data_IF_376786458274
#
_entry.id   IF_376786458274
#
_cell.length_a   1.000
_cell.length_b   1.000
_cell.length_c   1.000
_cell.angle_alpha   90.00
_cell.angle_beta   90.00
_cell.angle_gamma   90.00
#
_symmetry.space_group_name_H-M   'P 1'
#
loop_
_entity.id
_entity.type
_entity.pdbx_description
1 polymer ?
#
# COMPACT_ATOMS: atom_id res chain seq x y z
N UNK A 1 8.69 6.70 -2.68
CA UNK A 1 6.92 6.93 -2.42
C UNK A 1 7.33 8.09 -2.83
N UNK A 2 7.63 8.67 -1.77
CA UNK A 2 8.05 10.70 -1.72
C UNK A 2 8.67 11.48 -3.19
N UNK A 3 9.67 10.14 -3.25
CA UNK A 3 10.44 10.88 -4.90
C UNK A 3 9.63 10.32 -6.07
N UNK A 4 9.16 11.15 -6.79
CA UNK A 4 8.35 10.21 -8.11
C UNK A 4 9.26 9.74 -9.31
N UNK A 5 10.61 10.77 -9.22
CA UNK A 5 11.84 10.17 -10.22
C UNK A 5 12.26 9.14 -9.89
N UNK A 6 12.72 8.88 -8.81
CA UNK A 6 13.10 7.60 -7.91
C UNK A 6 11.83 6.18 -7.91
N UNK A 7 10.85 6.92 -8.01
CA UNK A 7 9.92 5.85 -8.60
C UNK A 7 9.89 5.26 -9.38
N UNK A 8 9.50 6.68 -10.32
CA UNK A 8 9.94 5.52 -11.98
C UNK A 8 10.20 4.62 -12.43
N UNK A 9 12.24 5.20 -11.89
CA UNK A 9 13.38 4.60 -12.32
C UNK A 9 12.83 3.70 -12.17
N UNK A 10 12.73 3.01 -10.37
CA UNK A 10 12.70 1.51 -10.25
C UNK A 10 11.33 0.88 -10.84
N UNK A 11 10.38 0.98 -11.18
CA UNK A 11 9.51 0.78 -12.27
C UNK A 11 9.96 0.19 -13.20
N UNK A 12 10.16 1.06 -13.85
CA UNK A 12 11.22 1.34 -15.36
C UNK A 12 12.83 -0.34 -15.13
N UNK A 13 13.05 -0.09 -14.19
CA UNK A 13 14.08 -1.23 -14.22
C UNK A 13 13.57 -2.16 -13.64
N UNK A 14 12.49 -2.56 -12.88
CA UNK A 14 11.66 -4.07 -12.90
C UNK A 14 10.71 -4.16 -14.00
N UNK A 15 10.37 -3.32 -15.10
CA UNK A 15 9.51 -3.95 -16.47
C UNK A 15 11.04 -4.35 -17.24
N UNK A 16 12.54 -3.68 -17.48
CA UNK A 16 13.50 -3.89 -18.07
C UNK A 16 14.03 -5.49 -18.10
N UNK A 17 13.76 -6.03 -16.16
CA UNK A 17 14.62 -7.06 -16.12
C UNK A 17 13.67 -8.09 -16.24
N UNK A 18 11.98 -7.91 -16.40
CA UNK A 18 11.26 -9.27 -17.21
C UNK A 18 11.23 -9.04 -18.32
N UNK A 19 11.50 -8.36 -19.45
CA UNK A 19 11.21 -8.18 -20.99
C UNK A 19 12.87 -8.83 -20.99
N UNK A 20 14.03 -8.84 -20.61
CA UNK A 20 15.22 -8.94 -21.41
C UNK A 20 15.70 -10.28 -20.90
N UNK A 21 15.12 -10.54 -19.46
CA UNK A 21 16.36 -11.71 -18.79
C UNK A 21 17.48 -11.43 -18.60
N UNK A 22 17.99 -10.01 -18.31
CA UNK A 22 19.05 -9.68 -17.92
C UNK A 22 18.97 -8.72 -16.94
N UNK A 23 19.83 -9.45 -15.69
CA UNK A 23 20.25 -8.37 -14.56
C UNK A 23 20.98 -7.43 -14.69
N UNK A 24 21.66 -6.99 -15.75
CA UNK A 24 21.89 -5.74 -15.41
C UNK A 24 21.24 -4.30 -14.90
N UNK A 25 20.77 -4.15 -13.48
CA UNK A 25 20.07 -3.18 -12.79
C UNK A 25 21.09 -2.28 -12.94
N UNK A 26 21.35 -1.72 -13.95
CA UNK A 26 22.19 0.05 -14.12
C UNK A 26 21.35 1.22 -13.85
N UNK A 27 21.85 1.76 -12.78
CA UNK A 27 20.97 3.03 -12.20
C UNK A 27 22.41 4.26 -12.12
N UNK A 28 21.95 5.66 -12.24
CA UNK A 28 22.53 6.95 -12.13
C UNK A 28 22.47 7.31 -10.33
N UNK A 29 21.00 6.67 -10.04
CA UNK A 29 20.50 6.81 -8.57
C UNK A 29 21.59 6.81 -7.90
N UNK A 30 21.90 7.36 -6.45
CA UNK A 30 22.71 6.96 -5.92
C UNK A 30 21.78 6.24 -4.62
N UNK A 31 20.65 6.53 -4.59
CA UNK A 31 19.71 6.47 -3.57
C UNK A 31 19.19 4.82 -4.23
N UNK A 32 19.11 4.01 -5.42
CA UNK A 32 18.68 2.89 -5.86
C UNK A 32 19.57 1.84 -6.22
N UNK A 33 20.75 2.36 -6.25
CA UNK A 33 22.31 1.55 -6.28
C UNK A 33 22.42 0.33 -5.19
N UNK A 34 22.05 1.11 -4.16
CA UNK A 34 22.46 0.11 -3.01
C UNK A 34 21.05 -1.23 -3.13
N UNK A 35 20.24 -0.92 -3.44
CA UNK A 35 18.39 -1.73 -3.50
C UNK A 35 19.09 -2.40 -5.05
N UNK A 36 19.12 -2.03 -6.07
CA UNK A 36 19.62 -2.57 -6.91
C UNK A 36 20.47 -3.64 -7.02
N UNK A 37 21.69 -3.10 -6.29
CA UNK A 37 22.82 -4.67 -6.34
C UNK A 37 22.52 -5.15 -5.40
N UNK A 38 21.84 -5.06 -4.22
CA UNK A 38 21.67 -6.11 -3.72
C UNK A 38 20.98 -7.20 -4.57
N UNK A 39 19.38 -6.78 -5.06
CA UNK A 39 19.06 -7.63 -6.50
C UNK A 39 19.44 -8.19 -7.25
N UNK A 40 20.89 -7.63 -7.64
CA UNK A 40 21.57 -8.67 -8.80
C UNK A 40 22.08 -9.38 -8.27
N UNK A 41 23.15 -9.01 -7.19
CA UNK A 41 23.73 -10.12 -6.27
C UNK A 41 23.15 -10.99 -4.97
N UNK A 42 21.70 -11.08 -5.49
CA UNK A 42 21.24 -12.56 -4.30
C UNK A 42 20.95 -13.68 -5.04
N UNK A 43 20.62 -14.79 -4.34
CA UNK A 43 20.37 -16.04 -5.17
C UNK A 43 18.93 -16.19 -4.66
N UNK A 44 18.41 -15.43 -6.16
CA UNK A 44 16.64 -15.64 -6.36
C UNK A 44 16.46 -14.73 -7.26
N UNK A 45 17.17 -13.87 -7.60
CA UNK A 45 17.00 -12.65 -7.99
C UNK A 45 15.26 -12.48 -8.77
N UNK A 46 15.25 -13.34 -9.93
CA UNK A 46 13.76 -13.69 -10.06
C UNK A 46 12.29 -13.34 -9.04
N UNK A 47 12.54 -13.94 -8.12
CA UNK A 47 11.18 -13.82 -6.97
C UNK A 47 11.44 -12.55 -6.60
N UNK A 48 12.44 -12.04 -5.74
CA UNK A 48 12.85 -10.56 -5.48
C UNK A 48 12.48 -9.71 -6.80
N UNK A 49 12.42 -9.94 -7.44
CA UNK A 49 12.36 -8.51 -9.38
C UNK A 49 11.03 -8.91 -8.83
N UNK A 50 10.01 -10.35 -9.31
CA UNK A 50 8.69 -9.98 -8.97
C UNK A 50 8.09 -9.82 -7.76
N UNK A 51 8.14 -10.34 -6.97
CA UNK A 51 7.71 -9.78 -5.75
C UNK A 51 7.92 -7.94 -5.32
N UNK A 52 8.93 -7.13 -6.34
CA UNK A 52 9.13 -5.68 -6.10
C UNK A 52 7.73 -5.48 -7.16
N UNK A 53 7.77 -5.83 -8.14
CA UNK A 53 7.24 -4.99 -9.31
C UNK A 53 5.80 -5.59 -8.97
N UNK A 54 5.30 -6.55 -8.07
CA UNK A 54 3.77 -6.64 -7.47
C UNK A 54 3.71 -5.18 -6.26
N UNK A 55 4.74 -4.79 -5.62
CA UNK A 55 4.69 -4.50 -4.48
C UNK A 55 4.43 -2.64 -5.15
N UNK A 56 5.23 -2.58 -6.97
CA UNK A 56 4.86 -1.49 -7.19
C UNK A 56 4.20 -1.10 -8.05
N UNK A 57 3.47 -2.19 -8.46
CA UNK A 57 1.57 -2.32 -9.16
C UNK A 57 0.55 -2.20 -8.28
N UNK A 58 0.84 -1.85 -7.05
CA UNK A 58 0.07 -2.17 -5.37
C UNK A 58 0.02 -0.44 -4.94
N UNK A 59 1.28 -0.06 -5.41
CA UNK A 59 1.33 1.55 -5.08
C UNK A 59 1.47 2.36 -6.42
N UNK A 60 1.28 2.16 -7.65
CA UNK A 60 0.85 2.67 -8.76
C UNK A 60 -0.45 2.81 -8.69
N UNK A 61 -1.13 2.01 -8.46
CA UNK A 61 -2.78 2.07 -8.37
C UNK A 61 -3.22 3.01 -6.92
N UNK A 62 -2.10 3.16 -5.96
CA UNK A 62 -2.29 4.42 -5.26
C UNK A 62 -2.57 5.75 -6.44
N UNK A 63 -3.19 6.57 -5.72
CA UNK A 63 -3.16 8.22 -6.31
C UNK A 63 -1.60 8.45 -5.55
N UNK A 64 -1.29 9.69 -6.18
CA UNK A 64 0.32 10.14 -5.80
C UNK A 64 0.10 10.90 -4.64
N UNK A 65 -1.15 11.34 -4.32
CA UNK A 65 -1.44 11.87 -2.78
C UNK A 65 -1.48 11.02 -1.88
N UNK A 66 -2.28 10.02 -2.02
CA UNK A 66 -1.94 8.59 -1.03
C UNK A 66 -0.83 8.32 -0.91
N UNK A 67 0.23 7.79 -1.55
CA UNK A 67 1.49 7.48 -1.50
C UNK A 67 2.61 8.37 -0.29
N UNK A 68 2.06 10.02 -0.44
CA UNK A 68 2.82 10.77 0.31
C UNK A 68 2.03 10.76 1.50
N UNK A 69 0.65 10.52 1.94
CA UNK A 69 0.21 9.81 3.24
C UNK A 69 0.39 8.83 3.68
N UNK A 70 1.22 7.67 2.95
CA UNK A 70 1.31 6.63 3.02
C UNK A 70 3.20 6.19 3.82
N UNK A 71 3.86 7.76 2.99
CA UNK A 71 5.18 7.89 3.62
C UNK A 71 4.97 8.65 5.12
N UNK A 72 4.55 9.69 5.07
CA UNK A 72 3.90 10.28 6.34
C UNK A 72 3.62 9.16 7.49
N UNK A 73 2.80 8.38 7.14
CA UNK A 73 2.42 7.63 7.87
C UNK A 73 3.37 6.36 8.30
N UNK A 74 4.11 6.28 7.46
CA UNK A 74 5.71 5.47 7.74
C UNK A 74 6.63 6.62 8.85
N UNK A 75 6.60 7.44 8.48
CA UNK A 75 7.28 8.62 9.77
C UNK A 75 6.43 8.27 10.85
N UNK A 76 5.46 8.34 11.24
CA UNK A 76 4.50 8.74 12.69
C UNK A 76 4.29 7.85 12.95
N UNK A 77 4.70 6.17 12.63
CA UNK A 77 4.90 4.48 12.99
C UNK A 77 3.02 4.28 12.99
N UNK A 78 2.25 4.81 12.33
CA UNK A 78 0.90 3.92 12.60
C UNK A 78 0.29 3.25 11.23
N UNK A 79 1.43 2.71 10.33
CA UNK A 79 1.47 1.51 9.45
C UNK A 79 0.61 0.56 10.23
N UNK A 80 0.54 -0.40 11.34
CA UNK A 80 0.04 -0.94 11.64
C UNK A 80 -0.81 -0.88 11.86
N UNK A 81 -1.46 0.01 12.67
CA UNK A 81 -2.85 0.40 13.14
C UNK A 81 -3.96 0.58 11.66
N UNK A 82 -3.12 1.14 10.87
CA UNK A 82 -3.83 1.45 9.35
C UNK A 82 -4.13 0.41 8.69
N UNK A 83 -3.82 -0.71 8.88
CA UNK A 83 -3.50 -1.96 8.38
C UNK A 83 -4.50 -2.80 8.85
N UNK A 84 -4.49 -2.47 10.13
CA UNK A 84 -5.96 -3.49 10.71
C UNK A 84 -7.38 -3.13 10.49
N UNK A 85 -7.48 -1.27 10.31
CA UNK A 85 -8.43 -0.79 9.59
C UNK A 85 -9.11 -1.49 8.46
N UNK A 86 -7.78 -0.99 7.02
CA UNK A 86 -8.07 -1.51 5.95
C UNK A 86 -8.36 -3.40 5.84
N UNK A 87 -8.26 -3.46 6.69
CA UNK A 87 -8.58 -5.04 6.76
C UNK A 87 -10.01 -5.22 7.31
N UNK A 88 -9.86 -4.73 8.17
CA UNK A 88 -11.34 -4.69 8.37
C UNK A 88 -12.62 -4.21 7.25
N UNK A 89 -12.17 -3.26 6.76
CA UNK A 89 -12.84 -2.22 6.02
C UNK A 89 -13.44 -3.67 4.81
N UNK A 90 -12.25 -4.69 4.41
CA UNK A 90 -12.13 -5.39 3.05
C UNK A 90 -13.37 -6.17 3.47
N UNK A 91 -12.62 -7.52 5.16
CA UNK A 91 -13.58 -8.21 5.13
C UNK A 91 -14.90 -8.27 5.25
N UNK A 92 -15.15 -6.85 5.44
CA UNK A 92 -16.47 -6.72 5.56
C UNK A 92 -17.61 -5.89 4.15
N UNK A 93 -16.61 -5.52 3.39
CA UNK A 93 -17.37 -5.20 1.99
C UNK A 93 -17.18 -6.61 1.32
N UNK A 94 -16.64 -7.67 1.60
CA UNK A 94 -17.11 -8.85 0.34
C UNK A 94 -18.22 -9.46 0.42
N UNK A 95 -19.15 -9.16 1.02
CA UNK A 95 -20.58 -9.37 1.59
C UNK A 95 -21.67 -9.10 0.13
N UNK A 96 -20.72 -8.51 -0.48
CA UNK A 96 -21.91 -8.16 -1.91
C UNK A 96 -22.33 -9.42 -3.06
N UNK A 97 -22.50 -10.28 -2.63
CA UNK A 97 -22.71 -11.35 -3.81
C UNK A 97 -23.67 -12.23 -2.53
N UNK A 98 -22.96 -12.69 -0.99
CA UNK A 98 -24.07 -13.87 -0.34
C UNK A 98 -24.46 -12.98 1.11
N UNK A 99 -25.48 -13.02 1.38
CA UNK A 99 -26.32 -12.78 2.15
C UNK A 99 -25.97 -13.41 3.54
N UNK A 100 -24.59 -13.32 4.35
CA UNK A 100 -24.33 -12.70 5.28
C UNK A 100 -24.38 -11.50 6.48
N UNK A 101 -25.87 -11.13 6.70
CA UNK A 101 -26.14 -9.97 7.98
C UNK A 101 -25.11 -10.62 8.91
N UNK A 102 -24.61 -9.61 9.07
CA UNK A 102 -23.75 -9.43 10.56
C UNK A 102 -22.43 -8.28 10.24
N UNK A 103 -22.89 -7.41 11.23
CA UNK A 103 -21.70 -6.47 11.89
C UNK A 103 -21.93 -5.25 10.79
N UNK A 104 -22.37 -3.86 11.13
CA UNK A 104 -22.20 -2.74 10.60
C UNK A 104 -20.34 -2.51 11.06
N UNK A 105 -19.11 -2.66 10.84
CA UNK A 105 -17.66 -2.20 11.13
C UNK A 105 -18.56 -1.22 11.78
N UNK A 106 -17.50 -1.14 12.93
CA UNK A 106 -17.93 0.36 13.86
C UNK A 106 -16.16 0.34 14.04
N UNK A 107 -16.25 1.27 13.05
CA UNK A 107 -14.78 2.01 12.36
C UNK A 107 -14.22 3.14 13.52
N UNK A 108 -16.02 3.25 14.16
CA UNK A 108 -15.57 4.67 15.32
C UNK A 108 -14.61 4.17 16.37
N UNK A 109 -15.02 2.59 16.59
CA UNK A 109 -14.07 2.44 18.01
C UNK A 109 -12.35 2.05 17.16
N UNK A 110 -11.47 1.86 16.09
CA UNK A 110 -10.73 1.57 15.78
C UNK A 110 -10.00 3.02 14.88
N UNK A 111 -10.62 4.02 14.30
CA UNK A 111 -10.25 5.17 14.60
C UNK A 111 -10.13 5.78 15.61
N UNK A 112 -10.65 6.30 16.83
CA UNK A 112 -11.09 6.94 18.28
C UNK A 112 -9.70 6.19 19.13
N UNK A 113 -8.78 5.44 18.26
CA UNK A 113 -7.13 4.89 18.80
C UNK A 113 -6.18 5.89 18.42
N UNK A 114 -6.80 6.45 17.00
CA UNK A 114 -5.76 7.53 16.50
C UNK A 114 -6.02 8.86 17.46
N UNK A 115 -4.89 9.89 17.38
CA UNK A 115 -4.72 11.13 17.47
C UNK A 115 -5.31 11.76 16.64
N UNK A 116 -6.02 13.12 16.30
CA UNK A 116 -6.92 13.59 15.62
C UNK A 116 -6.34 13.89 14.42
N UNK A 117 -4.75 14.23 14.75
CA UNK A 117 -3.89 14.37 13.06
C UNK A 117 -4.19 12.92 12.34
N UNK A 118 -3.25 12.06 12.70
CA UNK A 118 -3.60 10.78 13.11
C UNK A 118 -4.35 10.09 12.25
N UNK A 119 -5.89 10.74 12.57
CA UNK A 119 -7.06 10.34 12.25
C UNK A 119 -7.57 10.98 11.58
N UNK A 120 -7.30 11.82 10.63
CA UNK A 120 -7.68 12.81 10.02
C UNK A 120 -6.50 12.02 8.45
N UNK A 121 -5.68 11.64 8.92
CA UNK A 121 -4.84 11.39 7.92
C UNK A 121 -5.09 9.96 7.20
N UNK A 122 -5.75 9.19 8.33
CA UNK A 122 -6.27 7.96 7.78
C UNK A 122 -7.32 7.88 6.87
N UNK A 123 -8.24 9.11 7.33
CA UNK A 123 -9.37 8.95 7.06
C UNK A 123 -9.13 9.92 4.94
N UNK A 124 -8.63 10.33 5.37
CA UNK A 124 -8.04 10.88 3.97
C UNK A 124 -7.53 10.12 2.89
N UNK A 125 -6.49 9.52 3.83
CA UNK A 125 -6.05 7.95 2.55
C UNK A 125 -7.21 6.89 2.65
N UNK A 126 -8.25 6.62 3.23
CA UNK A 126 -8.95 5.22 2.90
C UNK A 126 -10.28 6.02 1.99
N UNK A 127 -10.76 7.43 2.38
CA UNK A 127 -11.23 8.34 1.15
C UNK A 127 -10.92 8.16 -0.09
N UNK A 128 -9.77 8.15 -0.61
CA UNK A 128 -8.75 8.17 -1.84
C UNK A 128 -8.72 7.24 -2.64
N UNK A 129 -9.36 6.02 -1.53
CA UNK A 129 -9.82 4.68 -2.18
C UNK A 129 -10.75 4.66 -2.47
N UNK A 130 -11.37 5.39 -2.91
CA UNK A 130 -12.87 4.96 -2.75
C UNK A 130 -13.99 5.07 -1.76
N UNK A 131 -13.37 4.74 -0.72
CA UNK A 131 -14.20 4.55 0.83
C UNK A 131 -15.13 5.41 0.90
N UNK A 132 -16.51 5.32 1.50
CA UNK A 132 -17.42 6.15 1.89
C UNK A 132 -17.31 5.91 3.37
N UNK A 133 -17.13 6.80 4.54
CA UNK A 133 -17.11 6.62 5.58
C UNK A 133 -19.04 7.12 6.10
N UNK A 134 -19.40 6.46 6.30
CA UNK A 134 -21.20 7.07 6.83
C UNK A 134 -21.04 7.25 8.59
N UNK A 135 -21.98 8.46 8.61
CA UNK A 135 -22.12 8.52 9.59
C UNK A 135 -22.67 8.03 11.19
N UNK A 136 -22.30 6.61 11.07
CA UNK A 136 -23.10 5.67 11.87
C UNK A 136 -21.30 4.84 12.27
N UNK A 137 -20.33 5.50 11.56
CA UNK A 137 -18.98 5.37 11.75
C UNK A 137 -18.66 3.35 10.54
N UNK A 138 -19.78 3.43 9.50
CA UNK A 138 -19.47 2.35 8.57
C UNK A 138 -18.41 2.61 7.48
N UNK A 139 -17.98 1.80 6.95
CA UNK A 139 -17.42 2.08 5.48
C UNK A 139 -17.68 1.20 4.77
N UNK A 140 -18.00 1.93 3.23
CA UNK A 140 -18.87 1.36 2.34
C UNK A 140 -17.35 1.48 1.11
N UNK A 141 -17.73 0.97 0.21
CA UNK A 141 -17.03 0.82 -1.04
C UNK A 141 -17.32 -0.01 -2.20
N UNK A 142 -17.66 0.18 -3.47
CA UNK A 142 -18.15 0.06 -4.80
C UNK A 142 -17.64 -0.69 -5.60
N UNK A 143 -17.58 -2.17 -6.23
CA UNK A 143 -16.67 -3.07 -7.03
C UNK A 143 -16.00 -2.39 -7.55
N UNK A 144 -15.86 -1.12 -8.30
CA UNK A 144 -14.96 0.00 -8.90
C UNK A 144 -13.66 0.44 -8.01
N UNK A 145 -14.17 0.22 -6.69
CA UNK A 145 -13.39 0.98 -5.38
C UNK A 145 -12.61 -0.16 -5.10
N UNK A 146 -13.12 -2.01 -5.04
CA UNK A 146 -11.84 -2.36 -4.89
C UNK A 146 -10.71 -2.54 -5.54
N UNK A 147 -10.26 -2.15 -6.59
CA UNK A 147 -8.41 -2.20 -6.79
C UNK A 147 -7.70 -1.31 -5.84
N UNK A 148 -8.37 0.09 -6.04
CA UNK A 148 -7.60 0.71 -4.36
C UNK A 148 -7.89 0.92 -3.54
N UNK A 149 -8.94 -0.42 -3.04
CA UNK A 149 -8.90 -0.39 -1.12
C UNK A 149 -7.79 -1.68 -1.04
N UNK A 150 -7.85 -2.70 -1.70
CA UNK A 150 -6.99 -3.97 -1.74
C UNK A 150 -5.57 -3.31 -2.07
N UNK A 151 -5.31 -2.91 -3.48
CA UNK A 151 -3.49 -2.01 -3.00
C UNK A 151 -3.04 -1.10 -2.14
N UNK A 152 -3.93 -0.24 -1.42
CA UNK A 152 -4.19 0.29 -0.31
C UNK A 152 -3.11 -0.94 1.04
N UNK A 153 -4.19 -1.57 1.10
CA UNK A 153 -4.44 -2.80 1.81
C UNK A 153 -2.47 -3.77 1.77
N UNK A 154 -2.51 -4.13 0.16
CA UNK A 154 -1.19 -4.51 0.40
C UNK A 154 -0.01 -3.88 0.72
N UNK A 155 -0.02 -2.20 0.01
CA UNK A 155 0.98 -1.44 0.53
C UNK A 155 0.98 -1.50 1.73
N UNK A 156 0.05 -1.08 2.77
CA UNK A 156 0.12 -1.13 4.41
C UNK A 156 1.00 -2.35 4.76
N UNK A 157 0.37 -3.46 4.31
CA UNK A 157 0.94 -4.89 4.84
C UNK A 157 2.57 -5.10 4.09
N UNK A 158 3.10 -4.74 3.40
CA UNK A 158 4.35 -4.72 3.04
C UNK A 158 5.47 -3.89 3.45
N UNK A 159 4.74 -2.51 3.96
CA UNK A 159 5.42 -1.89 4.50
C UNK A 159 5.32 -1.84 6.15
N UNK A 160 4.53 -2.21 6.44
CA UNK A 160 4.25 -3.34 8.00
C UNK A 160 5.33 -4.50 8.22
N UNK A 161 5.63 -5.17 6.91
CA UNK A 161 6.49 -5.96 7.05
C UNK A 161 7.92 -5.68 7.10
N UNK A 162 7.99 -4.82 6.17
CA UNK A 162 9.39 -4.02 5.98
C UNK A 162 10.24 -3.38 7.39
N UNK A 163 9.30 -3.02 7.93
CA UNK A 163 8.67 -1.67 9.31
C UNK A 163 9.04 -2.39 10.46
N UNK A 164 9.32 -3.84 10.36
CA UNK A 164 9.66 -4.89 11.56
C UNK A 164 11.00 -5.79 11.09
N UNK A 165 11.59 -5.63 10.20
CA UNK A 165 12.85 -5.88 9.92
C UNK A 165 13.95 -4.79 10.17
N UNK A 166 15.07 -5.05 11.50
CA UNK A 166 16.35 -4.69 12.24
C UNK A 166 17.01 -5.06 11.01
#
# INVERSE_FOLDING_TARGET
MRDKNLFEELTQKMVEVDETCSYELKTESQELKDLLSSLQHSSGNNLLTAVITDILDALDELTEDQRLLLDESVDKKIIPQQLQLVKHILEHNEGHGIEYKCGSSNLGASLLTFPPEEQKLTIDMIEMSGVTLQEDNSAVYTEEAFPAVAALYVSLYILNLLSKSD
#
